data_IF_318116731679
#
_entry.id   IF_318116731679
#
_cell.length_a   1.000
_cell.length_b   1.000
_cell.length_c   1.000
_cell.angle_alpha   90.00
_cell.angle_beta   90.00
_cell.angle_gamma   90.00
#
_symmetry.space_group_name_H-M   'P 1'
#
loop_
_entity.id
_entity.type
_entity.pdbx_description
1 polymer ?
#
# COMPACT_ATOMS: atom_id res chain seq x y z
N UNK A 1 -12.00 -6.11 -3.89
CA UNK A 1 -11.41 -6.99 -3.39
C UNK A 1 -12.00 -8.25 -2.55
N UNK A 2 -11.53 -9.30 -2.85
CA UNK A 2 -12.03 -10.41 -1.52
C UNK A 2 -10.68 -11.01 -1.07
N UNK A 3 -10.30 -11.13 0.03
CA UNK A 3 -9.15 -12.02 0.54
C UNK A 3 -10.14 -13.48 1.05
N UNK A 4 -9.25 -14.28 0.36
CA UNK A 4 -10.03 -16.24 1.17
C UNK A 4 -8.77 -16.52 1.90
N UNK A 5 -9.22 -18.09 2.52
CA UNK A 5 -8.21 -18.25 3.03
C UNK A 5 -7.40 -19.37 2.12
N UNK A 6 -7.59 -20.11 0.68
CA UNK A 6 -6.88 -21.07 0.05
C UNK A 6 -7.17 -20.17 -0.93
N UNK A 7 -6.04 -20.76 -1.97
CA UNK A 7 -6.14 -20.52 -3.46
C UNK A 7 -6.87 -21.65 -4.19
N UNK A 8 -7.63 -23.02 -3.17
CA UNK A 8 -8.80 -23.43 -3.68
C UNK A 8 -10.25 -22.82 -3.99
N UNK A 9 -10.11 -22.24 -2.32
CA UNK A 9 -11.11 -21.18 -2.10
C UNK A 9 -11.65 -19.80 -3.66
N UNK A 10 -10.45 -18.94 -3.09
CA UNK A 10 -10.09 -18.47 -4.56
C UNK A 10 -10.54 -18.69 -5.86
N UNK A 11 -10.25 -19.71 -6.53
CA UNK A 11 -10.82 -20.17 -7.98
C UNK A 11 -12.41 -20.51 -7.33
N UNK A 12 -12.76 -21.06 -6.70
CA UNK A 12 -13.92 -21.74 -6.60
C UNK A 12 -15.02 -20.46 -6.33
N UNK A 13 -14.45 -19.10 -5.86
CA UNK A 13 -15.29 -17.81 -5.70
C UNK A 13 -15.12 -17.13 -7.39
N UNK A 14 -13.90 -17.20 -7.85
CA UNK A 14 -13.87 -16.51 -9.10
C UNK A 14 -14.81 -17.49 -10.26
N UNK A 15 -14.45 -18.16 -10.21
CA UNK A 15 -15.60 -19.01 -10.87
C UNK A 15 -17.45 -18.44 -11.13
N UNK A 16 -17.44 -18.46 -9.95
CA UNK A 16 -19.09 -17.23 -9.41
C UNK A 16 -19.00 -16.27 -9.78
N UNK A 17 -17.94 -15.48 -9.84
CA UNK A 17 -17.34 -14.21 -10.10
C UNK A 17 -18.10 -14.09 -12.09
N UNK A 18 -17.10 -14.68 -12.54
CA UNK A 18 -17.11 -15.07 -13.87
C UNK A 18 -18.32 -15.55 -14.51
N UNK A 19 -19.32 -15.92 -13.78
CA UNK A 19 -20.72 -16.60 -14.27
C UNK A 19 -21.68 -15.57 -13.72
N UNK A 20 -21.57 -14.68 -13.69
CA UNK A 20 -22.11 -13.23 -13.16
C UNK A 20 -22.56 -12.88 -12.00
N UNK A 21 -22.07 -13.80 -10.95
CA UNK A 21 -22.99 -13.53 -9.75
C UNK A 21 -21.90 -12.36 -9.38
N UNK A 22 -22.35 -11.23 -8.35
CA UNK A 22 -22.16 -9.58 -7.67
C UNK A 22 -20.94 -9.71 -6.54
N UNK A 23 -19.63 -9.42 -7.23
CA UNK A 23 -18.51 -8.69 -6.30
C UNK A 23 -19.00 -8.75 -5.26
N UNK A 24 -19.56 -8.02 -4.87
CA UNK A 24 -19.93 -7.20 -3.64
C UNK A 24 -20.69 -8.02 -2.55
N UNK A 25 -21.54 -8.70 -2.55
CA UNK A 25 -22.68 -9.65 -1.87
C UNK A 25 -21.18 -10.69 -1.89
N UNK A 26 -20.81 -11.23 -2.98
CA UNK A 26 -19.64 -12.73 -2.33
C UNK A 26 -18.49 -11.56 -1.32
N UNK A 27 -17.89 -10.37 -1.39
CA UNK A 27 -16.95 -9.91 -0.91
C UNK A 27 -17.68 -9.79 0.70
N UNK A 28 -18.71 -8.94 0.72
CA UNK A 28 -19.59 -8.90 2.09
C UNK A 28 -19.64 -10.75 2.82
N UNK A 29 -19.69 -11.56 1.92
CA UNK A 29 -20.23 -12.92 2.80
C UNK A 29 -18.67 -13.87 2.88
N UNK A 30 -17.80 -13.46 2.12
CA UNK A 30 -16.92 -14.60 1.87
C UNK A 30 -15.53 -13.98 2.38
N UNK A 31 -15.26 -12.47 2.29
CA UNK A 31 -14.18 -11.96 2.74
C UNK A 31 -13.58 -12.11 3.92
N UNK A 32 -12.32 -12.47 4.42
CA UNK A 32 -11.46 -12.33 5.48
C UNK A 32 -11.23 -11.01 6.02
N UNK A 33 -11.22 -10.10 5.09
CA UNK A 33 -10.55 -8.71 5.21
C UNK A 33 -11.30 -7.72 5.89
N UNK A 34 -11.77 -7.61 7.39
CA UNK A 34 -12.74 -7.31 8.00
C UNK A 34 -13.12 -6.09 7.45
N UNK A 35 -11.62 -5.09 7.37
CA UNK A 35 -12.07 -3.19 7.57
C UNK A 35 -12.76 -3.30 5.92
N UNK A 36 -12.82 -4.02 5.02
CA UNK A 36 -13.39 -3.57 3.88
C UNK A 36 -14.30 -4.48 3.13
N UNK A 37 -14.99 -5.58 4.13
CA UNK A 37 -15.93 -6.71 3.83
C UNK A 37 -16.96 -5.96 3.72
N UNK A 38 -17.50 -5.29 4.78
CA UNK A 38 -19.26 -4.61 4.47
C UNK A 38 -18.93 -3.40 3.98
N UNK A 39 -17.71 -2.98 3.28
CA UNK A 39 -18.19 -2.20 2.18
C UNK A 39 -17.43 -2.61 0.37
N UNK A 40 -17.99 -4.17 0.44
CA UNK A 40 -17.81 -4.88 -0.40
C UNK A 40 -16.93 -5.00 -1.38
N UNK A 41 -15.99 -4.91 -0.35
CA UNK A 41 -14.19 -5.24 -0.60
C UNK A 41 -13.62 -3.69 -1.43
N UNK A 42 -14.34 -2.59 -0.99
CA UNK A 42 -13.95 -1.33 -1.96
C UNK A 42 -12.59 -0.89 -1.13
N UNK A 43 -11.51 -0.38 -1.82
CA UNK A 43 -10.74 -0.02 -1.59
C UNK A 43 -10.17 1.00 -1.87
N UNK A 44 -11.17 1.91 -2.83
CA UNK A 44 -11.09 3.37 -3.07
C UNK A 44 -9.97 3.60 -4.40
N UNK A 45 -9.63 4.37 -4.57
CA UNK A 45 -8.80 4.73 -6.04
C UNK A 45 -7.42 4.65 -5.04
N UNK A 46 -6.65 3.70 -5.50
CA UNK A 46 -5.20 3.29 -5.32
C UNK A 46 -4.51 3.65 -6.21
N UNK A 47 -3.31 4.41 -5.99
CA UNK A 47 -2.05 4.81 -7.16
C UNK A 47 -1.16 3.73 -6.80
N UNK A 48 -0.17 4.03 -7.83
CA UNK A 48 1.73 3.24 -7.85
C UNK A 48 2.21 3.18 -6.49
N UNK A 49 2.12 4.13 -5.91
CA UNK A 49 2.59 3.93 -4.38
C UNK A 49 1.96 3.87 -3.25
N UNK A 50 1.10 3.41 -3.40
CA UNK A 50 0.11 2.30 -2.62
C UNK A 50 0.60 1.00 -2.09
N UNK A 51 0.89 0.29 -3.24
CA UNK A 51 1.30 -1.10 -3.73
C UNK A 51 2.84 -1.09 -3.63
N UNK A 52 3.43 -0.26 -3.31
CA UNK A 52 5.22 -0.21 -3.35
C UNK A 52 5.81 -1.61 -2.31
N UNK A 53 6.81 -2.22 -2.55
CA UNK A 53 7.28 -3.08 -2.01
C UNK A 53 7.67 -2.73 -0.47
N UNK A 54 6.91 -3.33 0.66
CA UNK A 54 7.00 -3.21 2.05
C UNK A 54 5.52 -2.44 2.61
N UNK A 55 4.56 -1.86 1.62
CA UNK A 55 3.54 -1.87 2.03
C UNK A 55 2.61 -3.02 2.29
N UNK A 56 1.42 -2.98 2.54
CA UNK A 56 0.29 -4.08 2.84
C UNK A 56 -0.67 -4.06 1.58
N UNK A 57 -0.37 -3.23 0.50
CA UNK A 57 -0.68 -4.37 -0.74
C UNK A 57 0.47 -4.35 -1.72
N UNK A 58 1.51 -4.96 -1.03
CA UNK A 58 2.81 -4.75 -1.71
C UNK A 58 2.32 -6.49 -2.96
N UNK A 59 1.84 -7.13 -2.49
CA UNK A 59 1.25 -8.48 -3.60
C UNK A 59 0.51 -7.82 -4.75
N UNK A 60 -0.32 -7.14 -4.68
CA UNK A 60 -0.86 -5.94 -5.83
C UNK A 60 -0.48 -5.19 -6.78
N UNK A 61 0.79 -5.54 -6.73
CA UNK A 61 1.87 -4.61 -8.02
C UNK A 61 0.85 -5.01 -9.19
N UNK A 62 1.04 -5.87 -9.85
CA UNK A 62 0.43 -6.18 -11.15
C UNK A 62 -0.92 -5.14 -11.28
N UNK A 63 -1.98 -4.88 -10.57
CA UNK A 63 -3.23 -4.42 -10.90
C UNK A 63 -3.72 -3.41 -11.75
N UNK A 64 -2.79 -2.36 -11.66
CA UNK A 64 -2.33 -1.84 -12.63
C UNK A 64 -2.10 -2.18 -14.18
N UNK A 65 -2.37 -3.89 -14.68
CA UNK A 65 -1.89 -4.23 -15.75
C UNK A 65 -3.24 -4.93 -16.03
N UNK A 66 -4.37 -4.81 -14.66
CA UNK A 66 -5.28 -6.00 -15.58
C UNK A 66 -6.37 -5.28 -16.16
N UNK A 67 -6.98 -5.56 -16.82
CA UNK A 67 -8.40 -4.74 -17.61
C UNK A 67 -9.05 -4.52 -16.78
N UNK A 68 -9.97 -3.46 -17.36
CA UNK A 68 -11.17 -2.74 -16.53
C UNK A 68 -12.51 -4.04 -16.48
N UNK A 69 -13.11 -4.31 -15.15
CA UNK A 69 -13.77 -5.09 -15.19
C UNK A 69 -13.93 -6.93 -15.16
N UNK A 70 -12.36 -7.29 -15.12
CA UNK A 70 -11.89 -8.18 -15.11
C UNK A 70 -11.37 -8.42 -13.98
N UNK A 71 -11.66 -9.86 -13.72
CA UNK A 71 -11.40 -10.54 -12.29
C UNK A 71 -9.90 -11.44 -12.31
N UNK A 72 -9.37 -10.40 -11.58
CA UNK A 72 -7.42 -11.37 -11.60
C UNK A 72 -7.63 -12.95 -11.11
N UNK A 73 -6.42 -13.50 -11.46
CA UNK A 73 -6.13 -14.61 -11.04
C UNK A 73 -5.72 -14.84 -9.43
N UNK A 74 -6.10 -15.32 -8.41
CA UNK A 74 -5.67 -15.69 -7.04
C UNK A 74 -4.56 -15.14 -6.75
N UNK A 75 -4.22 -13.86 -6.03
CA UNK A 75 -3.21 -13.16 -5.99
C UNK A 75 -2.29 -13.62 -4.52
N UNK A 76 -1.47 -14.73 -3.95
CA UNK A 76 -0.86 -14.83 -2.83
C UNK A 76 -0.52 -13.94 -1.79
N UNK A 77 -1.02 -13.57 -1.05
CA UNK A 77 -0.48 -12.48 -0.17
C UNK A 77 0.23 -13.17 1.53
N UNK A 78 1.62 -13.29 1.79
CA UNK A 78 2.09 -13.35 2.80
C UNK A 78 2.41 -12.50 4.18
N UNK A 79 1.53 -11.32 3.91
CA UNK A 79 2.07 -10.19 4.78
C UNK A 79 0.70 -10.30 5.39
N UNK A 80 -0.72 -10.35 4.87
CA UNK A 80 -1.64 -10.61 6.06
C UNK A 80 -1.81 -11.48 6.75
N UNK A 81 -1.77 -11.28 8.32
CA UNK A 81 -1.89 -12.58 9.01
C UNK A 81 -3.55 -13.54 8.94
N UNK A 82 -3.33 -14.20 7.78
CA UNK A 82 -4.60 -15.03 7.41
C UNK A 82 -4.46 -16.41 7.23
N UNK A 83 -5.31 -17.09 7.83
CA UNK A 83 -4.77 -18.67 6.99
C UNK A 83 -5.02 -18.71 5.65
N UNK A 84 -3.60 -18.85 5.19
CA UNK A 84 -3.31 -18.88 3.58
C UNK A 84 -3.73 -17.47 2.38
N UNK A 85 -3.77 -16.44 3.07
CA UNK A 85 -4.62 -15.58 2.32
C UNK A 85 -4.44 -14.97 0.74
N UNK A 86 -4.97 -15.54 0.09
CA UNK A 86 -5.10 -15.15 -1.14
C UNK A 86 -6.58 -13.88 -1.86
N UNK A 87 -5.75 -12.84 -2.36
CA UNK A 87 -6.85 -11.92 -2.90
C UNK A 87 -7.31 -11.87 -4.58
N UNK A 88 -8.84 -11.58 -4.54
CA UNK A 88 -9.21 -11.47 -5.71
C UNK A 88 -9.62 -10.10 -5.74
N UNK A 89 -9.27 -9.62 -6.90
CA UNK A 89 -9.26 -8.07 -7.31
C UNK A 89 -10.06 -7.82 -8.62
N UNK A 90 -11.21 -6.97 -8.35
CA UNK A 90 -12.01 -6.12 -9.82
C UNK A 90 -11.26 -5.42 -9.73
N UNK A 91 -11.27 -4.48 -10.87
CA UNK A 91 -10.44 -3.27 -11.79
C UNK A 91 -11.82 -2.28 -11.93
N UNK A 92 -12.31 -1.37 -10.93
CA UNK A 92 -13.70 -0.76 -11.13
C UNK A 92 -13.68 -0.03 -12.12
N UNK A 93 -12.66 1.15 -12.09
CA UNK A 93 -12.37 2.52 -12.81
C UNK A 93 -11.45 2.54 -13.06
N UNK A 94 -10.66 3.42 -14.44
CA UNK A 94 -9.03 4.10 -14.38
C UNK A 94 -8.97 5.05 -14.50
N UNK A 95 -8.55 6.25 -13.93
CA UNK A 95 -7.87 7.63 -14.05
C UNK A 95 -6.36 7.57 -14.51
N UNK A 96 -6.04 8.01 -15.40
CA UNK A 96 -4.68 8.20 -16.16
C UNK A 96 -4.22 9.38 -16.19
N UNK A 97 -5.48 10.57 -15.78
CA UNK A 97 -5.61 11.74 -16.01
C UNK A 97 -5.76 12.68 -14.57
N UNK A 98 -6.54 11.67 -13.92
CA UNK A 98 -6.60 12.65 -12.29
C UNK A 98 -5.49 13.73 -12.01
N UNK A 99 -6.48 15.36 -11.64
CA UNK A 99 -5.65 16.36 -12.20
C UNK A 99 -4.79 16.27 -10.37
N UNK A 100 -4.02 16.48 -10.04
CA UNK A 100 -3.23 16.92 -8.97
C UNK A 100 -3.84 17.99 -8.24
N UNK A 101 -4.57 17.85 -7.40
CA UNK A 101 -5.03 18.92 -6.34
C UNK A 101 -4.05 19.85 -5.63
N UNK A 102 -4.64 21.01 -5.34
CA UNK A 102 -3.66 21.54 -4.37
C UNK A 102 -2.76 21.05 -3.49
N UNK A 103 -3.44 20.48 -2.65
CA UNK A 103 -3.20 19.92 -1.71
C UNK A 103 -2.55 18.97 -1.60
N UNK A 104 -2.73 17.94 -2.56
CA UNK A 104 -1.99 16.65 -2.98
C UNK A 104 -0.26 17.42 -3.40
N UNK A 105 -0.52 18.46 -4.47
CA UNK A 105 0.95 19.28 -4.95
C UNK A 105 1.41 19.51 -3.91
N UNK A 106 1.10 20.07 -2.85
CA UNK A 106 1.88 20.60 -1.12
C UNK A 106 2.89 19.12 -0.91
N UNK A 107 1.61 18.58 -0.51
CA UNK A 107 2.29 17.01 0.03
C UNK A 107 3.16 16.55 -0.58
N UNK A 108 3.37 16.64 -2.20
CA UNK A 108 4.11 15.89 -2.75
C UNK A 108 5.56 16.57 -2.85
N UNK A 109 5.63 18.05 -3.42
CA UNK A 109 6.51 19.17 -2.70
C UNK A 109 6.79 18.41 -1.28
N UNK A 110 6.57 18.14 -0.35
CA UNK A 110 7.15 18.29 0.76
C UNK A 110 7.68 16.88 0.66
N UNK A 111 7.35 16.12 0.23
CA UNK A 111 7.96 14.54 -0.11
C UNK A 111 8.63 14.85 -0.58
N UNK A 112 9.25 15.51 -2.15
CA UNK A 112 10.18 15.45 -2.95
C UNK A 112 11.38 16.04 -1.92
N UNK A 113 10.72 17.39 -1.60
CA UNK A 113 12.28 17.87 -0.65
C UNK A 113 12.99 17.28 0.47
N UNK A 114 11.90 16.18 1.55
CA UNK A 114 12.72 15.13 2.47
C UNK A 114 12.98 14.12 1.58
N UNK A 115 13.06 13.76 0.45
CA UNK A 115 13.83 12.68 -0.45
C UNK A 115 14.89 13.29 -0.77
N UNK A 116 14.81 14.63 -1.18
CA UNK A 116 16.55 15.49 -1.55
C UNK A 116 16.79 15.88 -0.23
N UNK A 117 16.35 16.04 0.40
CA UNK A 117 17.11 16.69 1.42
C UNK A 117 17.98 15.05 2.53
N UNK A 118 17.38 14.01 2.43
CA UNK A 118 17.96 12.82 2.78
C UNK A 118 18.77 12.07 2.24
N UNK A 119 18.48 12.64 0.52
CA UNK A 119 19.90 11.94 -0.47
C UNK A 119 20.90 12.78 -0.09
N UNK A 120 21.17 13.83 -0.10
CA UNK A 120 22.19 14.70 0.98
C UNK A 120 23.09 14.06 1.98
N UNK A 121 22.18 13.74 3.18
CA UNK A 121 23.31 13.12 4.00
C UNK A 121 23.76 11.94 3.77
N UNK A 122 22.71 10.86 2.86
CA UNK A 122 23.72 9.65 2.35
C UNK A 122 24.38 9.67 1.53
N UNK A 123 24.75 10.97 0.77
CA UNK A 123 25.97 11.07 -0.46
C UNK A 123 27.71 10.97 0.43
N UNK A 124 27.94 10.00 0.05
CA UNK A 124 29.75 9.74 0.01
C UNK A 124 29.96 10.83 -0.22
N UNK A 125 29.93 11.89 -1.29
CA UNK A 125 30.31 12.78 -1.85
C UNK A 125 30.31 14.62 -0.79
N UNK A 126 29.08 14.33 -0.18
CA UNK A 126 29.11 15.36 0.95
C UNK A 126 29.95 14.77 2.45
N UNK A 127 30.61 16.12 2.79
CA UNK A 127 31.78 15.99 3.73
C UNK A 127 30.65 16.58 4.83
N UNK A 128 30.13 15.85 5.79
CA UNK A 128 29.57 16.27 7.10
C UNK A 128 31.06 16.51 8.26
N UNK A 129 31.16 17.87 8.08
CA UNK A 129 32.16 18.23 9.23
C UNK A 129 30.95 18.59 10.65
N UNK A 130 30.93 17.92 11.23
CA UNK A 130 30.30 17.79 12.65
C UNK A 130 31.58 18.34 13.98
N UNK A 131 31.33 19.53 14.17
CA UNK A 131 32.35 20.43 15.02
C UNK A 131 31.64 19.80 16.67
N UNK A 132 31.05 19.09 16.88
CA UNK A 132 30.48 18.79 18.15
C UNK A 132 31.31 17.61 18.81
N UNK A 133 31.96 17.93 19.44
CA UNK A 133 33.07 16.51 20.64
C UNK A 133 31.95 15.84 21.38
N UNK A 134 32.48 14.29 21.64
CA UNK A 134 31.53 13.34 22.46
C UNK A 134 31.12 14.64 23.80
N UNK A 135 31.90 15.11 24.38
CA UNK A 135 31.91 16.14 25.19
C UNK A 135 30.97 17.40 25.27
N UNK A 136 30.82 18.04 24.03
CA UNK A 136 29.70 18.89 23.86
C UNK A 136 27.91 18.04 23.38
N UNK A 137 28.62 16.57 23.03
CA UNK A 137 27.48 15.91 22.59
C UNK A 137 26.51 15.56 23.90
N UNK A 138 27.64 15.14 25.10
CA UNK A 138 27.34 14.18 26.49
C UNK A 138 26.39 15.56 28.06
N UNK A 139 27.15 16.78 27.20
CA UNK A 139 26.37 17.90 27.93
C UNK A 139 24.91 18.02 27.47
N UNK A 140 24.93 18.61 26.15
CA UNK A 140 23.77 18.33 25.63
C UNK A 140 22.52 17.33 26.15
N UNK A 141 23.22 16.16 26.25
CA UNK A 141 21.90 15.17 26.68
C UNK A 141 21.77 15.34 28.05
N UNK A 142 22.58 15.35 28.99
CA UNK A 142 22.57 15.94 30.41
C UNK A 142 21.67 17.04 30.48
N UNK A 143 21.94 17.88 30.10
CA UNK A 143 20.95 19.13 29.88
C UNK A 143 19.24 19.20 29.79
N UNK A 144 19.10 18.68 28.97
CA UNK A 144 18.02 18.12 28.11
C UNK A 144 16.83 17.33 28.63
N UNK A 145 17.75 15.65 29.69
CA UNK A 145 17.11 15.14 30.81
C UNK A 145 16.85 15.84 32.72
N UNK A 146 17.29 16.42 32.51
CA UNK A 146 17.46 17.61 34.10
C UNK A 146 16.16 18.03 33.81
N UNK A 147 15.05 18.00 32.73
CA UNK A 147 13.84 18.43 32.84
C UNK A 147 12.78 17.34 33.68
#
# INVERSE_FOLDING_TARGET
AILLGSEKEAQDVRVRLEAGEDFTTLAQELSQHEATRESGGDFNWLSPEDVTPGSALAAWADIFELEMGAISEPIRDDTEVTTGGYWLLEVLDREDNKQISDDDRDLLKAKALDEWVSSLWYDPGNEVNSYLTDEMREWAIEKATEG
#
